data_IF_236219726134
#
_entry.id   IF_236219726134
#
_cell.length_a   1.000
_cell.length_b   1.000
_cell.length_c   1.000
_cell.angle_alpha   90.00
_cell.angle_beta   90.00
_cell.angle_gamma   90.00
#
_symmetry.space_group_name_H-M   'P 1'
#
loop_
_entity.id
_entity.type
_entity.pdbx_description
1 polymer ?
#
# COMPACT_ATOMS: atom_id res chain seq x y z
N UNK A 1 15.44 -9.77 1.10
CA UNK A 1 15.24 -9.78 -0.21
C UNK A 1 15.13 -8.69 -0.83
N UNK A 2 15.53 -7.70 -1.69
CA UNK A 2 15.24 -5.99 -2.53
C UNK A 2 13.96 -6.47 -2.95
N UNK A 3 12.80 -5.81 -2.40
CA UNK A 3 11.35 -5.53 -2.76
C UNK A 3 11.54 -4.68 -3.86
N UNK A 4 11.51 -5.15 -5.19
CA UNK A 4 11.34 -4.37 -6.65
C UNK A 4 9.87 -4.27 -6.42
N UNK A 5 9.33 -3.10 -6.92
CA UNK A 5 7.98 -3.45 -7.83
C UNK A 5 7.77 -4.62 -8.05
N UNK A 6 7.31 -5.51 -7.67
CA UNK A 6 7.04 -6.65 -8.08
C UNK A 6 5.26 -7.22 -7.92
N UNK A 7 4.71 -8.50 -8.77
CA UNK A 7 3.52 -8.90 -8.04
C UNK A 7 3.75 -9.04 -6.78
N UNK A 8 2.30 -8.82 -5.79
CA UNK A 8 1.96 -9.55 -4.62
C UNK A 8 2.84 -8.36 -3.52
N UNK A 9 3.95 -7.13 -3.67
CA UNK A 9 4.47 -6.46 -2.71
C UNK A 9 3.19 -5.52 -2.39
N UNK A 10 3.55 -5.04 -1.40
CA UNK A 10 2.98 -4.10 -0.52
C UNK A 10 3.52 -2.65 -0.52
N UNK A 11 2.97 -1.59 -0.68
CA UNK A 11 3.17 -0.20 -1.23
C UNK A 11 1.79 0.63 -0.63
N UNK A 12 2.87 1.66 -0.39
CA UNK A 12 1.63 3.18 0.32
C UNK A 12 1.84 4.03 -1.20
N UNK A 13 0.97 5.18 -1.21
CA UNK A 13 1.27 6.03 -1.83
C UNK A 13 1.57 7.26 -1.12
N UNK A 14 2.50 8.07 -1.47
CA UNK A 14 3.31 8.78 -0.97
C UNK A 14 2.16 10.16 -0.55
N UNK A 15 1.64 10.53 -1.98
CA UNK A 15 1.15 11.75 -2.59
C UNK A 15 -0.64 11.58 -1.94
N UNK A 16 -1.12 10.24 -1.76
CA UNK A 16 -2.20 9.62 -1.75
C UNK A 16 -2.86 8.50 -0.40
N UNK A 17 -2.30 9.21 1.13
CA UNK A 17 -2.09 8.36 2.04
C UNK A 17 -3.54 7.96 2.35
N UNK A 18 -4.88 8.50 1.88
CA UNK A 18 -6.11 8.45 1.89
C UNK A 18 -6.67 7.08 0.97
N UNK A 19 -5.34 6.61 -0.17
CA UNK A 19 -5.66 5.70 -0.25
C UNK A 19 -5.31 4.46 0.34
N UNK A 20 -4.83 4.14 1.24
CA UNK A 20 -4.26 2.94 2.18
C UNK A 20 -3.62 2.25 1.82
N UNK A 21 -3.42 1.30 2.05
CA UNK A 21 -2.69 0.22 2.13
C UNK A 21 -2.65 -0.61 0.35
N UNK A 22 -1.80 -0.40 -0.47
CA UNK A 22 -2.30 -1.03 -1.81
C UNK A 22 -1.07 -2.13 -2.06
N UNK A 23 -1.43 -3.23 -2.74
CA UNK A 23 -1.16 -4.17 -3.07
C UNK A 23 -0.89 -4.44 -4.83
N UNK A 24 0.36 -4.55 -5.16
CA UNK A 24 1.13 -4.37 -6.47
C UNK A 24 0.37 -5.97 -7.39
N UNK A 25 -0.72 -5.87 -8.07
CA UNK A 25 -0.79 -6.59 -9.05
C UNK A 25 -0.04 -7.19 -10.40
N UNK A 26 0.32 -5.99 -10.50
CA UNK A 26 0.85 -6.56 -12.19
C UNK A 26 2.29 -5.08 -12.29
N UNK A 27 3.03 -5.51 -12.64
CA UNK A 27 4.01 -4.52 -13.06
C UNK A 27 4.65 -4.67 -14.71
N UNK A 28 4.61 -3.51 -15.34
CA UNK A 28 5.40 -3.77 -16.55
C UNK A 28 5.96 -2.18 -17.04
N UNK A 29 7.27 -2.31 -16.88
CA UNK A 29 7.98 -1.52 -17.09
C UNK A 29 7.71 -0.76 -16.22
N UNK A 30 7.46 1.20 -16.75
CA UNK A 30 7.06 1.98 -15.25
C UNK A 30 5.41 1.97 -15.23
N UNK A 31 4.74 1.32 -15.51
CA UNK A 31 3.58 0.86 -15.36
C UNK A 31 3.45 0.19 -14.32
N UNK A 32 2.40 0.18 -13.19
CA UNK A 32 2.27 -0.87 -11.71
C UNK A 32 0.75 -0.79 -11.87
N UNK A 33 0.16 -1.84 -11.71
CA UNK A 33 -1.05 -1.73 -11.39
C UNK A 33 -1.04 -2.19 -10.36
N UNK A 34 -1.88 -1.31 -9.21
CA UNK A 34 -1.91 -1.57 -7.40
C UNK A 34 -3.40 -1.23 -6.97
N UNK A 35 -3.43 -2.40 -6.72
CA UNK A 35 -5.29 -2.42 -5.25
C UNK A 35 -5.07 -1.96 -4.52
N UNK A 36 -5.45 -0.82 -4.20
CA UNK A 36 -5.08 0.15 -3.03
C UNK A 36 -6.59 -0.32 -2.40
N UNK A 37 -7.00 -0.07 -1.31
CA UNK A 37 -8.00 -0.78 -0.06
C UNK A 37 -9.02 0.66 -0.19
N UNK A 38 -8.98 1.53 -0.17
CA UNK A 38 -9.66 2.71 -0.24
C UNK A 38 -10.11 3.33 -1.37
N UNK A 39 -8.73 3.23 -2.96
CA UNK A 39 -9.42 4.00 -3.84
C UNK A 39 -9.15 2.17 -5.04
N UNK A 40 -9.44 1.61 -4.80
CA UNK A 40 -9.44 0.02 -5.59
C UNK A 40 -8.16 0.14 -6.57
N UNK A 41 -8.65 -0.50 -7.88
CA UNK A 41 -7.52 -0.67 -8.77
C UNK A 41 -7.35 0.75 -9.74
N UNK A 42 -5.84 1.40 -9.34
CA UNK A 42 -5.22 2.46 -9.66
C UNK A 42 -4.13 1.57 -10.66
N UNK A 43 -3.57 2.38 -11.80
CA UNK A 43 -2.43 2.41 -12.54
C UNK A 43 -1.90 3.55 -12.50
N UNK A 44 -0.54 3.26 -11.15
CA UNK A 44 0.55 4.33 -11.12
C UNK A 44 1.82 3.79 -11.89
N UNK A 45 1.89 5.45 -12.55
CA UNK A 45 3.24 5.61 -13.28
C UNK A 45 4.73 6.14 -12.80
N UNK A 46 5.43 4.76 -12.53
CA UNK A 46 6.65 4.80 -11.56
C UNK A 46 7.34 6.11 -11.98
N UNK A 47 7.62 6.18 -13.30
CA UNK A 47 8.93 7.17 -13.75
C UNK A 47 8.41 8.28 -12.85
N UNK A 48 6.97 8.40 -12.77
CA UNK A 48 6.94 9.64 -12.26
C UNK A 48 6.40 10.01 -10.66
N UNK A 49 5.78 8.52 -9.82
CA UNK A 49 5.39 8.69 -8.95
C UNK A 49 6.73 7.96 -7.93
N UNK A 50 7.25 7.83 -7.12
CA UNK A 50 7.47 6.57 -6.58
C UNK A 50 6.79 6.31 -5.50
N UNK A 51 6.38 4.85 -5.35
CA UNK A 51 5.78 4.51 -3.72
C UNK A 51 6.84 4.21 -3.53
N UNK A 52 6.11 4.33 -2.14
CA UNK A 52 6.86 3.15 -1.11
C UNK A 52 7.03 1.84 -0.92
N UNK A 53 7.57 0.93 -1.15
CA UNK A 53 7.15 -0.53 -0.36
C UNK A 53 7.68 -0.68 0.77
N UNK A 54 6.67 -1.85 1.06
CA UNK A 54 6.26 -2.01 2.46
C UNK A 54 7.23 -3.40 2.74
N UNK A 55 8.43 -3.32 3.18
CA UNK A 55 8.66 -5.11 3.89
C UNK A 55 7.62 -5.44 4.98
N UNK A 56 7.75 -6.43 4.78
CA UNK A 56 6.87 -7.52 5.47
C UNK A 56 7.05 -7.24 6.66
N UNK A 57 8.12 -7.20 7.76
CA UNK A 57 7.77 -6.36 8.85
C UNK A 57 6.95 -5.29 9.29
N UNK A 58 7.41 -4.28 7.81
CA UNK A 58 6.61 -3.06 8.09
C UNK A 58 5.47 -3.16 7.71
N UNK A 59 4.63 -3.81 7.01
CA UNK A 59 3.43 -4.44 6.63
C UNK A 59 2.91 -5.25 8.00
N UNK A 60 3.43 -5.58 8.65
CA UNK A 60 2.59 -6.55 10.02
C UNK A 60 2.53 -5.01 11.08
N UNK A 61 3.60 -4.65 11.11
CA UNK A 61 3.42 -3.11 12.10
C UNK A 61 2.44 -2.52 11.65
N UNK A 62 1.99 -1.89 10.56
CA UNK A 62 1.17 -1.11 9.90
C UNK A 62 -0.53 -1.69 9.86
N UNK A 63 -0.60 -3.16 9.73
CA UNK A 63 -2.15 -3.81 9.62
C UNK A 63 -2.20 -3.87 11.54
N UNK A 64 -1.37 -4.12 11.95
CA UNK A 64 -1.53 -4.06 13.71
C UNK A 64 -2.04 -2.54 14.47
N UNK A 65 -1.22 -1.58 13.56
CA UNK A 65 -1.15 0.13 13.79
C UNK A 65 -3.26 0.43 13.47
N UNK A 66 -3.86 -0.44 12.24
CA UNK A 66 -4.67 0.11 11.70
C UNK A 66 -6.18 -0.76 12.20
N UNK A 67 -5.70 -1.84 12.93
CA UNK A 67 -6.47 -2.91 14.09
C UNK A 67 -6.60 -2.04 15.17
N UNK A 68 -5.70 -1.41 16.04
CA UNK A 68 -5.57 -0.86 16.85
C UNK A 68 -6.36 0.52 16.85
N UNK A 69 -6.14 1.50 15.53
CA UNK A 69 -6.96 2.59 15.56
C UNK A 69 -8.33 2.11 15.28
N UNK A 70 -8.51 1.08 14.60
CA UNK A 70 -10.10 0.84 14.22
C UNK A 70 -10.99 0.22 15.52
N UNK A 71 -10.05 -0.30 16.65
CA UNK A 71 -10.50 -0.97 17.89
C UNK A 71 -10.70 0.99 19.32
N UNK A 72 -9.91 1.68 18.79
CA UNK A 72 -9.88 2.70 19.71
C UNK A 72 -11.07 3.59 19.31
N UNK A 73 -11.41 3.60 17.90
CA UNK A 73 -12.83 4.42 17.38
C UNK A 73 -14.02 3.85 17.93
N UNK A 74 -14.20 2.67 17.70
CA UNK A 74 -15.19 1.67 18.42
C UNK A 74 -15.36 1.61 20.25
N UNK A 75 -14.71 2.11 20.47
CA UNK A 75 -14.34 2.17 22.59
C UNK A 75 -14.73 3.40 23.12
N UNK A 76 -15.91 3.97 22.05
CA UNK A 76 -16.16 5.21 22.69
C UNK A 76 -17.28 5.80 23.14
N UNK A 77 -18.11 4.29 22.64
CA UNK A 77 -19.64 4.27 22.80
C UNK A 77 -20.13 4.01 25.07
#
# INVERSE_FOLDING_TARGET
>A
MSFFLLPGAWVLHPQQPDWGLGQIQSAVGHRVTVNFAHAGKVLVNTAVVSLQVLEDHELDAYLDAEAKAEKATRGAA
#
